data_IF_224791262959
#
_entry.id   IF_224791262959
#
_cell.length_a   1.000
_cell.length_b   1.000
_cell.length_c   1.000
_cell.angle_alpha   90.00
_cell.angle_beta   90.00
_cell.angle_gamma   90.00
#
_symmetry.space_group_name_H-M   'P 1'
#
loop_
_entity.id
_entity.type
_entity.pdbx_description
1 polymer ?
#
# COMPACT_ATOMS: atom_id res chain seq x y z
N UNK A 1 3.75 -12.88 11.92
CA UNK A 1 1.87 -12.50 11.43
C UNK A 1 2.02 -11.88 10.55
N UNK A 2 1.22 -12.88 9.58
CA UNK A 2 1.07 -12.54 8.21
C UNK A 2 -0.64 -11.36 8.11
N UNK A 3 -0.26 -10.20 8.19
CA UNK A 3 -1.22 -9.49 8.30
C UNK A 3 -2.01 -9.37 6.54
N UNK A 4 -3.81 -9.00 6.74
CA UNK A 4 -4.41 -9.37 5.78
C UNK A 4 -4.00 -8.18 4.59
N UNK A 5 -3.16 -9.09 3.72
CA UNK A 5 -3.27 -8.82 2.42
C UNK A 5 -1.20 -7.36 2.28
N UNK A 6 -1.03 -7.88 3.61
CA UNK A 6 0.87 -7.88 3.16
C UNK A 6 1.17 -6.04 3.27
N UNK A 7 0.21 -5.78 4.03
CA UNK A 7 0.60 -4.27 4.87
C UNK A 7 0.85 -4.49 6.52
N UNK A 8 2.30 -4.17 6.74
CA UNK A 8 2.80 -4.34 8.09
C UNK A 8 3.51 -3.19 8.69
N UNK A 9 3.64 -3.20 9.84
CA UNK A 9 3.75 -1.95 10.57
C UNK A 9 5.27 -2.26 11.12
N UNK A 10 6.41 -1.02 11.16
CA UNK A 10 7.79 -1.37 11.73
C UNK A 10 8.56 0.01 11.70
N UNK A 11 8.77 0.26 12.88
CA UNK A 11 9.26 1.88 13.03
C UNK A 11 8.99 2.95 11.97
N UNK A 12 7.37 2.85 12.05
CA UNK A 12 6.71 3.88 11.87
C UNK A 12 6.89 3.94 10.58
N UNK A 13 6.86 2.96 9.51
CA UNK A 13 7.09 3.14 8.15
C UNK A 13 5.88 1.85 7.76
N UNK A 14 5.26 2.19 7.17
CA UNK A 14 4.20 1.75 6.35
C UNK A 14 4.62 0.54 5.26
N UNK A 15 4.74 -1.00 5.59
CA UNK A 15 5.83 -1.96 5.00
C UNK A 15 4.11 -2.10 3.90
N UNK A 16 4.50 -2.10 2.80
CA UNK A 16 3.98 -2.56 1.76
C UNK A 16 4.40 -3.59 1.13
N UNK A 17 4.78 -4.47 1.37
CA UNK A 17 5.56 -5.98 1.11
C UNK A 17 4.28 -6.90 0.69
N UNK A 18 3.58 -6.96 -0.60
CA UNK A 18 2.72 -7.60 -0.91
C UNK A 18 2.38 -9.22 -1.34
N UNK A 19 2.46 -9.83 -1.07
CA UNK A 19 2.11 -11.21 -1.38
C UNK A 19 0.27 -10.73 -1.75
N UNK A 20 -0.34 -10.36 -2.65
CA UNK A 20 -1.52 -10.70 -3.05
C UNK A 20 -2.48 -11.36 -3.14
N UNK A 21 -2.67 -12.36 -2.51
CA UNK A 21 -3.46 -13.77 -3.52
C UNK A 21 -4.02 -13.31 -5.03
N UNK A 22 -3.34 -14.13 -6.10
CA UNK A 22 -4.35 -13.86 -7.08
C UNK A 22 -5.44 -14.33 -7.28
N UNK A 23 -6.64 -15.14 -6.68
CA UNK A 23 -7.53 -16.13 -6.08
C UNK A 23 -7.92 -14.52 -5.89
N UNK A 24 -7.91 -13.50 -4.97
CA UNK A 24 -8.84 -12.54 -4.57
C UNK A 24 -9.34 -11.82 -5.46
N UNK A 25 -11.09 -11.42 -4.90
CA UNK A 25 -11.65 -10.63 -5.75
C UNK A 25 -11.02 -9.14 -6.06
N UNK A 26 -11.53 -8.33 -6.61
CA UNK A 26 -11.05 -6.87 -6.40
C UNK A 26 -11.83 -6.42 -4.83
N UNK A 27 -10.65 -5.94 -4.37
CA UNK A 27 -11.02 -5.69 -2.33
C UNK A 27 -10.68 -4.23 -2.33
N UNK A 28 -11.27 -3.59 -1.53
CA UNK A 28 -11.03 -1.96 -0.90
C UNK A 28 -10.88 -2.34 0.15
N UNK A 29 -10.03 -1.66 1.04
CA UNK A 29 -9.87 -1.56 2.27
C UNK A 29 -9.58 0.20 2.70
N UNK A 30 -9.82 0.48 3.30
CA UNK A 30 -9.55 1.86 4.37
C UNK A 30 -8.46 1.46 5.58
N UNK A 31 -7.24 1.86 5.84
CA UNK A 31 -6.17 1.32 6.94
C UNK A 31 -6.29 3.30 7.29
N UNK A 32 -6.12 3.17 8.77
CA UNK A 32 -5.71 4.54 9.46
C UNK A 32 -3.94 4.37 9.93
N UNK A 33 -3.17 5.11 9.63
CA UNK A 33 -1.87 5.10 10.11
C UNK A 33 -1.53 6.92 10.77
N UNK A 34 -1.47 6.82 11.52
CA UNK A 34 -0.75 8.13 12.34
C UNK A 34 -2.00 8.98 12.08
N UNK A 35 -3.16 8.48 12.55
CA UNK A 35 -4.49 9.55 12.13
C UNK A 35 -4.90 9.71 10.69
N UNK A 36 -4.04 9.75 9.85
CA UNK A 36 -4.04 9.68 8.19
C UNK A 36 -4.67 8.35 7.63
N UNK A 37 -5.89 8.80 6.80
CA UNK A 37 -6.76 7.75 6.08
C UNK A 37 -6.06 7.44 4.98
N UNK A 38 -5.73 6.16 4.73
CA UNK A 38 -4.97 5.01 3.67
C UNK A 38 -6.05 4.29 2.90
N UNK A 39 -6.15 4.10 1.52
CA UNK A 39 -7.11 3.56 0.83
C UNK A 39 -5.74 2.18 -0.15
N UNK A 40 -6.27 1.16 0.16
CA UNK A 40 -5.88 0.27 0.08
C UNK A 40 -6.80 -0.69 -1.07
N UNK A 41 -6.58 -0.84 -2.84
CA UNK A 41 -7.30 -0.94 -3.79
C UNK A 41 -6.55 -2.65 -4.05
N UNK A 42 -6.90 -3.67 -3.73
CA UNK A 42 -6.59 -5.18 -4.42
C UNK A 42 -6.65 -5.33 -5.48
N UNK A 43 -6.43 -5.81 -6.78
CA UNK A 43 -6.98 -6.98 -7.70
C UNK A 43 -5.66 -8.32 -8.25
N UNK A 44 -5.94 -9.03 -8.43
CA UNK A 44 -5.95 -10.18 -9.20
C UNK A 44 -4.21 -9.49 -10.30
N UNK A 45 -4.20 -8.27 -10.59
CA UNK A 45 -2.94 -7.75 -11.21
C UNK A 45 -2.44 -6.51 -10.27
N UNK A 46 -3.08 -5.78 -9.90
CA UNK A 46 -2.42 -4.82 -8.97
C UNK A 46 -3.45 -4.17 -7.99
N UNK A 47 -2.13 -4.23 -6.76
CA UNK A 47 -1.98 -3.46 -5.99
C UNK A 47 -1.89 -2.04 -5.62
N UNK A 48 -2.54 -1.34 -4.92
CA UNK A 48 -2.37 0.43 -5.12
C UNK A 48 -2.57 1.04 -3.62
N UNK A 49 -2.12 1.32 -3.18
CA UNK A 49 -1.77 2.41 -2.13
C UNK A 49 -1.98 3.85 -2.19
N UNK A 50 -3.07 4.32 -1.67
CA UNK A 50 -3.61 6.07 -1.83
C UNK A 50 -3.59 6.30 -0.46
N UNK A 51 -2.91 7.53 -0.71
CA UNK A 51 -2.77 8.77 0.49
C UNK A 51 -4.19 9.71 0.42
N UNK A 52 -4.78 9.33 1.60
CA UNK A 52 -6.24 10.61 1.59
C UNK A 52 -5.01 11.91 1.15
N UNK A 53 -5.65 13.23 0.92
CA UNK A 53 -5.45 14.46 -0.30
C UNK A 53 -5.03 15.44 1.40
N UNK A 54 -5.66 15.03 2.57
CA UNK A 54 -5.56 15.81 3.59
C UNK A 54 -4.95 15.09 4.58
N UNK A 55 -3.38 14.45 3.98
CA UNK A 55 -2.48 14.06 4.50
C UNK A 55 -1.24 15.07 4.93
N UNK A 56 -0.61 14.77 5.62
CA UNK A 56 1.09 15.09 5.50
C UNK A 56 2.14 14.88 4.83
N UNK A 57 1.96 13.54 4.15
CA UNK A 57 2.55 12.62 3.86
C UNK A 57 2.81 11.34 4.35
N UNK A 58 2.83 9.88 4.07
CA UNK A 58 3.11 9.00 4.49
C UNK A 58 4.50 8.04 4.05
N UNK A 59 4.60 7.72 5.33
CA UNK A 59 6.43 7.07 4.83
C UNK A 59 5.74 5.29 4.51
N UNK A 60 6.09 5.34 2.74
CA UNK A 60 6.04 3.81 2.82
C UNK A 60 7.16 2.93 2.46
N UNK A 61 7.06 1.29 2.92
CA UNK A 61 8.40 1.06 2.30
C UNK A 61 7.92 -0.33 1.18
N UNK A 62 7.80 0.15 -0.56
CA UNK A 62 7.62 -0.74 -0.73
C UNK A 62 8.77 -1.97 -1.93
N UNK A 63 8.16 -3.35 -1.41
CA UNK A 63 9.21 -4.36 -1.62
C UNK A 63 10.77 -3.47 -0.90
N UNK A 64 10.67 -3.97 0.32
CA UNK A 64 11.91 -3.18 0.94
C UNK A 64 12.51 -2.02 0.69
N UNK A 65 11.96 -1.25 -0.36
CA UNK A 65 12.29 0.20 -0.62
C UNK A 65 11.56 1.04 0.10
N UNK A 66 12.29 2.45 0.63
CA UNK A 66 11.43 3.31 1.20
C UNK A 66 11.00 4.50 -0.03
N UNK A 67 9.88 4.64 0.40
CA UNK A 67 9.09 5.44 -0.27
C UNK A 67 8.19 7.31 0.58
N UNK A 68 8.10 7.76 0.11
CA UNK A 68 7.24 8.61 0.57
C UNK A 68 5.89 9.27 0.12
N UNK A 69 4.86 8.62 -0.03
CA UNK A 69 3.50 9.25 -0.24
C UNK A 69 3.15 10.82 0.02
N UNK A 70 3.39 11.40 -1.21
CA UNK A 70 2.88 12.68 -0.88
C UNK A 70 1.34 12.69 -0.94
N UNK A 71 0.56 13.64 -0.50
CA UNK A 71 -1.35 13.88 -0.73
C UNK A 71 -1.43 13.26 -1.69
N UNK A 72 -2.59 12.36 -2.14
CA UNK A 72 -2.93 11.96 -3.12
C UNK A 72 -2.58 11.25 -4.03
N UNK A 73 -1.23 11.07 -3.67
CA UNK A 73 -0.51 10.07 -4.51
C UNK A 73 -0.64 8.38 -4.69
N UNK A 74 -0.67 7.84 -5.37
CA UNK A 74 -1.02 6.31 -5.29
C UNK A 74 0.12 5.50 -5.80
N UNK A 75 0.54 4.76 -4.79
CA UNK A 75 2.15 4.23 -5.27
C UNK A 75 1.21 2.15 -5.52
N UNK A 76 1.87 1.23 -6.64
CA UNK A 76 1.19 0.33 -7.44
C UNK A 76 2.16 -0.08 -7.29
N UNK A 77 1.40 -1.76 -6.84
CA UNK A 77 3.09 -2.85 -7.10
C UNK A 77 1.77 -4.00 -8.04
N UNK A 78 2.52 -3.99 -9.29
CA UNK A 78 2.20 -4.87 -10.32
C UNK A 78 2.13 -6.47 -9.90
N UNK A 79 1.33 -6.97 -9.33
CA UNK A 79 0.99 -8.72 -9.22
C UNK A 79 1.73 -9.41 -10.10
N UNK A 80 2.44 -10.25 -9.96
CA UNK A 80 2.99 -11.69 -10.39
C UNK A 80 4.57 -10.70 -10.70
N UNK A 81 4.80 -9.68 -11.49
CA UNK A 81 6.40 -8.77 -11.48
C UNK A 81 6.86 -8.25 -10.19
N UNK A 82 6.06 -7.70 -9.10
CA UNK A 82 6.40 -6.63 -8.41
C UNK A 82 6.79 -5.95 -8.48
N UNK A 83 6.88 -4.81 -9.82
CA UNK A 83 7.08 -3.83 -10.22
C UNK A 83 6.26 -2.92 -9.44
N UNK A 84 6.58 -1.35 -8.72
CA UNK A 84 6.57 -0.37 -8.33
C UNK A 84 6.17 0.95 -9.18
N UNK A 85 5.08 1.21 -8.79
CA UNK A 85 5.08 2.93 -9.47
C UNK A 85 4.79 3.63 -8.67
N UNK A 86 4.92 4.83 -8.55
CA UNK A 86 3.96 5.98 -7.89
C UNK A 86 3.40 6.76 -9.38
N UNK A 87 2.08 7.51 -8.81
CA UNK A 87 1.28 7.88 -10.17
C UNK A 87 0.68 9.53 -9.01
#
# INVERSE_FOLDING_TARGET
MRHYGGVDFEDGVLQFDLAWPRELPRTRLSLMFHHQQLQLDGSAQVVALRAARDTQGVAVAARGRPFMLEPGAVLTIRAGSGAVAIT
#
